data_IF_567215294613
#
_entry.id   IF_567215294613
#
_cell.length_a   1.000
_cell.length_b   1.000
_cell.length_c   1.000
_cell.angle_alpha   90.00
_cell.angle_beta   90.00
_cell.angle_gamma   90.00
#
_symmetry.space_group_name_H-M   'P 1'
#
loop_
_entity.id
_entity.type
_entity.pdbx_description
1 polymer ?
#
# COMPACT_ATOMS: atom_id res chain seq x y z
N UNK A 1 -19.44 -0.77 -50.88
CA UNK A 1 -19.15 -0.98 -49.90
C UNK A 1 -18.27 -2.18 -49.51
N UNK A 2 -16.98 -2.41 -49.94
CA UNK A 2 -17.02 -4.16 -49.80
C UNK A 2 -16.40 -3.85 -48.17
N UNK A 3 -17.36 -5.24 -47.46
CA UNK A 3 -16.91 -5.14 -46.09
C UNK A 3 -14.87 -6.19 -45.99
N UNK A 4 -14.48 -6.17 -45.21
CA UNK A 4 -12.98 -6.69 -45.12
C UNK A 4 -13.88 -8.21 -44.85
N UNK A 5 -12.90 -9.33 -45.49
CA UNK A 5 -13.09 -10.81 -45.59
C UNK A 5 -13.32 -11.14 -43.89
N UNK A 6 -14.15 -12.10 -43.04
CA UNK A 6 -14.36 -12.08 -42.21
C UNK A 6 -12.83 -12.92 -41.43
N UNK A 7 -12.51 -13.74 -42.59
CA UNK A 7 -11.04 -14.34 -42.10
C UNK A 7 -9.65 -13.25 -42.05
N UNK A 8 -9.79 -12.20 -42.19
CA UNK A 8 -8.95 -11.14 -42.29
C UNK A 8 -8.74 -10.58 -41.06
N UNK A 9 -10.25 -10.57 -40.31
CA UNK A 9 -10.64 -10.11 -38.99
C UNK A 9 -10.14 -10.87 -38.09
N UNK A 10 -10.48 -11.96 -37.97
CA UNK A 10 -10.27 -13.29 -37.54
C UNK A 10 -8.31 -13.01 -37.36
N UNK A 11 -8.11 -13.29 -38.50
CA UNK A 11 -6.56 -13.43 -38.53
C UNK A 11 -5.47 -12.44 -37.97
N UNK A 12 -6.63 -10.49 -38.02
CA UNK A 12 -5.48 -9.81 -37.39
C UNK A 12 -6.42 -9.54 -35.71
N UNK A 13 -7.01 -10.15 -35.02
CA UNK A 13 -7.64 -10.36 -33.77
C UNK A 13 -6.53 -11.40 -33.19
N UNK A 14 -6.34 -12.34 -33.62
CA UNK A 14 -6.20 -13.60 -33.20
C UNK A 14 -3.98 -13.30 -33.28
N UNK A 15 -3.67 -12.17 -33.61
CA UNK A 15 -1.98 -12.26 -34.24
C UNK A 15 -2.16 -10.87 -32.74
N UNK A 16 -3.13 -10.07 -33.38
CA UNK A 16 -3.11 -8.99 -32.29
C UNK A 16 -2.97 -9.62 -30.76
N UNK A 17 -3.82 -10.48 -30.46
CA UNK A 17 -3.56 -11.11 -28.95
C UNK A 17 -1.63 -11.59 -28.77
N UNK A 18 -1.00 -11.70 -29.51
CA UNK A 18 -0.03 -12.05 -29.32
C UNK A 18 1.31 -11.44 -29.25
N UNK A 19 0.68 -10.02 -29.43
CA UNK A 19 1.65 -8.64 -29.64
C UNK A 19 1.90 -7.52 -28.94
N UNK A 20 1.23 -8.03 -27.57
CA UNK A 20 1.57 -6.82 -26.87
C UNK A 20 3.23 -6.95 -26.25
N UNK A 21 3.66 -5.48 -26.63
CA UNK A 21 4.79 -5.07 -26.74
C UNK A 21 6.03 -5.18 -27.81
N UNK A 22 5.25 -5.88 -29.13
CA UNK A 22 6.51 -5.91 -30.53
C UNK A 22 5.41 -5.45 -31.06
N UNK A 23 6.08 -5.01 -32.25
CA UNK A 23 5.51 -4.55 -33.50
C UNK A 23 5.16 -5.56 -34.24
N UNK A 24 4.10 -5.46 -35.28
CA UNK A 24 3.13 -6.93 -35.70
C UNK A 24 3.90 -7.35 -36.95
N UNK A 25 4.75 -6.42 -37.81
CA UNK A 25 4.96 -6.17 -38.79
C UNK A 25 3.51 -5.79 -39.96
N UNK A 26 2.28 -5.52 -39.14
CA UNK A 26 0.97 -5.43 -39.59
C UNK A 26 1.36 -3.83 -40.16
N UNK A 27 1.86 -3.05 -39.45
CA UNK A 27 1.54 -1.54 -39.51
C UNK A 27 2.88 -0.82 -40.20
N UNK A 28 4.03 -2.07 -40.57
CA UNK A 28 4.82 -1.57 -41.43
C UNK A 28 4.64 -1.97 -42.99
N UNK A 29 3.61 -3.08 -42.94
CA UNK A 29 3.56 -3.44 -44.29
C UNK A 29 1.65 -2.77 -44.73
N UNK A 30 1.13 -2.23 -44.28
CA UNK A 30 0.19 -0.88 -44.91
C UNK A 30 0.95 0.13 -45.55
N UNK A 31 -0.39 0.22 -46.25
CA UNK A 31 -0.52 1.10 -47.80
C UNK A 31 0.07 2.82 -46.94
N UNK A 32 0.72 3.24 -48.03
CA UNK A 32 1.20 4.30 -47.58
C UNK A 32 0.38 5.68 -47.24
N UNK A 33 -1.09 5.43 -47.77
CA UNK A 33 -2.05 6.71 -47.41
C UNK A 33 -2.87 6.17 -46.09
N UNK A 34 -2.66 5.05 -46.02
CA UNK A 34 -3.37 4.56 -44.51
C UNK A 34 -1.72 4.97 -43.29
N UNK A 35 -0.82 4.71 -43.63
CA UNK A 35 0.53 5.27 -42.36
C UNK A 35 0.27 6.74 -42.36
N UNK A 36 0.22 7.57 -43.49
CA UNK A 36 -0.37 8.78 -43.49
C UNK A 36 -1.56 9.33 -42.39
N UNK A 37 -2.55 8.87 -42.49
CA UNK A 37 -3.82 8.41 -41.78
C UNK A 37 -3.46 8.69 -40.40
N UNK A 38 -2.49 7.53 -39.95
CA UNK A 38 -2.03 6.67 -38.80
C UNK A 38 -0.85 8.22 -38.44
N UNK A 39 -0.02 8.82 -39.16
CA UNK A 39 0.58 9.48 -38.73
C UNK A 39 -0.44 10.87 -38.39
N UNK A 40 -1.05 10.86 -38.63
CA UNK A 40 -2.20 12.21 -38.78
C UNK A 40 -2.58 11.92 -37.09
N UNK A 41 -3.05 10.67 -37.02
CA UNK A 41 -3.85 10.51 -35.78
C UNK A 41 -2.82 10.33 -34.65
N UNK A 42 -1.65 10.42 -34.32
CA UNK A 42 -0.82 10.27 -34.00
C UNK A 42 -0.50 11.70 -33.43
N UNK A 43 -0.58 13.18 -34.37
CA UNK A 43 -0.63 13.77 -34.16
C UNK A 43 -1.86 14.57 -33.33
N UNK A 44 -2.98 14.37 -33.24
CA UNK A 44 -3.69 14.27 -32.70
C UNK A 44 -3.89 13.93 -30.99
N UNK A 45 -3.10 13.02 -31.37
CA UNK A 45 -3.01 11.74 -29.65
C UNK A 45 -1.82 13.14 -29.09
N UNK A 46 -0.71 13.60 -29.31
CA UNK A 46 0.06 14.61 -28.84
C UNK A 46 -1.01 15.75 -28.59
N UNK A 47 -1.83 16.54 -29.42
CA UNK A 47 -2.34 17.35 -29.06
C UNK A 47 -3.48 17.19 -28.05
N UNK A 48 -4.12 15.80 -27.72
CA UNK A 48 -4.77 15.30 -26.55
C UNK A 48 -3.72 15.45 -25.66
N UNK A 49 -3.00 15.02 -25.53
CA UNK A 49 -1.58 14.93 -24.07
C UNK A 49 -1.07 15.88 -23.81
N UNK A 50 -1.47 17.01 -24.71
CA UNK A 50 -1.28 18.71 -24.16
C UNK A 50 -2.25 18.87 -23.53
N UNK A 51 -3.32 18.65 -23.63
CA UNK A 51 -4.77 18.49 -22.49
C UNK A 51 -4.74 18.43 -21.51
N UNK A 52 -4.47 16.98 -21.39
CA UNK A 52 -4.34 15.95 -20.37
C UNK A 52 -3.39 16.68 -19.61
N UNK A 53 -1.85 17.12 -19.76
CA UNK A 53 -0.91 17.60 -18.85
C UNK A 53 -1.51 19.14 -17.90
N UNK A 54 -2.37 20.10 -19.39
CA UNK A 54 -2.85 21.07 -18.64
C UNK A 54 -3.98 20.79 -17.52
N UNK A 55 -4.49 19.72 -17.44
CA UNK A 55 -5.72 18.88 -16.19
C UNK A 55 -4.96 18.60 -15.34
N UNK A 56 -4.28 18.16 -15.10
CA UNK A 56 -3.59 17.56 -14.01
C UNK A 56 -2.91 18.54 -13.63
N UNK A 57 -2.48 20.15 -14.15
CA UNK A 57 -1.76 21.41 -13.86
C UNK A 57 -3.01 22.13 -13.25
N UNK A 58 -3.91 21.69 -13.41
CA UNK A 58 -5.53 22.51 -12.82
C UNK A 58 -5.47 21.63 -11.56
N UNK A 59 -5.26 20.26 -11.83
CA UNK A 59 -6.31 19.28 -10.47
C UNK A 59 -4.98 19.91 -9.62
N UNK A 60 -3.92 19.89 -9.63
CA UNK A 60 -2.67 19.87 -8.55
C UNK A 60 -2.98 21.51 -8.11
N UNK A 61 -3.33 22.71 -9.08
CA UNK A 61 -3.33 23.97 -8.32
C UNK A 61 -4.74 23.95 -7.34
N UNK A 62 -6.40 23.33 -7.71
CA UNK A 62 -7.33 22.58 -6.69
C UNK A 62 -6.70 22.22 -5.61
N UNK A 63 -6.10 21.03 -5.92
CA UNK A 63 -5.51 20.07 -4.24
C UNK A 63 -4.58 21.41 -3.65
N UNK A 64 -3.72 22.17 -3.82
CA UNK A 64 -3.05 23.09 -3.47
C UNK A 64 -4.06 24.23 -2.70
N UNK A 65 -5.31 24.01 -3.33
CA UNK A 65 -5.83 25.24 -3.05
C UNK A 65 -6.74 24.95 -1.71
N UNK A 66 -7.78 23.59 -2.26
CA UNK A 66 -7.95 23.02 -0.86
C UNK A 66 -7.27 22.48 0.39
N UNK A 67 -5.68 22.48 -0.03
CA UNK A 67 -5.15 21.82 1.32
C UNK A 67 -5.07 23.14 2.53
N UNK A 68 -5.11 24.44 1.74
CA UNK A 68 -4.94 25.71 2.59
C UNK A 68 -6.25 26.01 3.50
N UNK A 69 -7.36 25.63 2.60
CA UNK A 69 -8.97 25.49 3.19
C UNK A 69 -8.58 24.52 4.55
N UNK A 70 -8.44 23.14 4.22
CA UNK A 70 -8.10 22.30 5.59
C UNK A 70 -7.06 22.35 6.50
N UNK A 71 -5.99 23.14 5.97
CA UNK A 71 -4.85 23.44 7.27
C UNK A 71 -5.42 23.74 8.33
N UNK A 72 -6.21 24.95 8.61
CA UNK A 72 -6.56 25.66 10.05
C UNK A 72 -7.54 24.56 10.69
N UNK A 73 -8.35 24.04 9.89
CA UNK A 73 -8.49 22.68 10.15
C UNK A 73 -7.60 21.42 11.55
N UNK A 74 -7.10 21.47 10.26
CA UNK A 74 -5.50 20.04 11.13
C UNK A 74 -5.09 20.87 12.37
N UNK A 75 -4.72 22.60 11.72
CA UNK A 75 -3.99 22.75 13.49
C UNK A 75 -5.09 22.86 14.10
N UNK A 76 -6.17 23.11 14.21
CA UNK A 76 -7.40 22.65 15.77
C UNK A 76 -6.68 21.24 16.20
N UNK A 77 -7.11 20.27 15.22
CA UNK A 77 -6.71 18.67 15.15
C UNK A 77 -5.63 18.46 16.16
N UNK A 78 -4.23 19.33 15.73
CA UNK A 78 -3.62 18.91 16.13
C UNK A 78 -3.56 19.40 17.45
N UNK A 79 -3.58 20.96 17.84
CA UNK A 79 -3.63 21.58 18.79
C UNK A 79 -4.44 20.62 20.25
N UNK A 80 -5.88 20.18 20.00
CA UNK A 80 -6.67 19.36 21.00
C UNK A 80 -5.70 18.17 21.27
N UNK A 81 -5.32 16.78 19.84
CA UNK A 81 -4.85 15.77 19.98
C UNK A 81 -3.52 16.38 21.11
N UNK A 82 -2.67 17.44 20.94
CA UNK A 82 -1.80 17.52 21.97
C UNK A 82 -2.09 18.35 23.57
N UNK A 83 -3.62 18.61 23.63
CA UNK A 83 -3.98 19.35 24.63
C UNK A 83 -3.87 20.53 24.66
N UNK A 84 -3.36 21.10 23.74
CA UNK A 84 -3.03 22.60 23.80
C UNK A 84 -4.27 23.74 23.89
N UNK A 85 -5.61 23.12 23.33
CA UNK A 85 -7.01 23.67 23.03
C UNK A 85 -8.09 22.50 23.38
N UNK A 86 -8.34 23.01 24.58
CA UNK A 86 -9.71 21.93 24.74
C UNK A 86 -11.47 22.72 24.18
N UNK A 87 -11.52 21.36 23.80
CA UNK A 87 -13.02 21.44 22.88
C UNK A 87 -13.80 22.24 23.54
N UNK A 88 -14.64 23.73 22.29
CA UNK A 88 -15.95 23.88 23.34
C UNK A 88 -17.04 22.88 23.23
N UNK A 89 -18.00 23.59 24.25
CA UNK A 89 -19.22 22.94 24.46
C UNK A 89 -20.27 22.54 23.15
N UNK A 90 -19.89 23.79 22.25
CA UNK A 90 -20.63 23.48 21.07
C UNK A 90 -19.50 22.91 20.14
N UNK A 91 -18.23 22.29 20.18
CA UNK A 91 -18.01 21.37 19.32
C UNK A 91 -18.28 19.82 19.98
N UNK A 92 -18.46 19.78 21.22
CA UNK A 92 -18.63 18.48 21.40
C UNK A 92 -20.47 18.01 21.12
N UNK A 93 -21.18 18.71 21.36
CA UNK A 93 -22.83 18.65 21.14
C UNK A 93 -22.60 18.85 19.61
N UNK A 94 -21.71 19.20 18.80
CA UNK A 94 -22.33 18.61 17.27
C UNK A 94 -21.53 17.43 16.94
N UNK A 95 -20.56 17.06 17.49
CA UNK A 95 -19.61 15.74 17.38
C UNK A 95 -20.60 14.53 18.07
N UNK A 96 -21.14 14.60 19.13
CA UNK A 96 -21.94 13.98 19.82
C UNK A 96 -23.25 13.85 19.01
N UNK A 97 -23.82 14.51 18.06
CA UNK A 97 -24.98 14.50 17.48
C UNK A 97 -24.49 14.23 15.84
N UNK A 98 -23.62 13.96 15.79
CA UNK A 98 -22.65 12.98 14.34
C UNK A 98 -22.65 11.74 14.78
N UNK A 99 -22.32 11.38 15.78
CA UNK A 99 -21.99 9.57 16.25
C UNK A 99 -23.34 9.62 16.00
N UNK A 100 -24.10 10.03 16.67
CA UNK A 100 -25.56 9.46 16.96
C UNK A 100 -26.51 9.05 15.68
N UNK A 101 -26.53 10.29 14.95
CA UNK A 101 -26.29 10.10 13.18
C UNK A 101 -26.11 9.02 12.07
N UNK A 102 -24.65 9.21 12.87
CA UNK A 102 -23.96 7.33 11.77
C UNK A 102 -24.63 6.32 12.63
N UNK A 103 -24.53 6.05 14.08
CA UNK A 103 -24.95 5.06 14.94
C UNK A 103 -26.75 4.70 14.47
N UNK A 104 -27.54 5.51 13.87
CA UNK A 104 -28.47 5.02 13.42
C UNK A 104 -28.62 5.17 12.30
N UNK A 105 -27.83 5.46 11.50
CA UNK A 105 -27.64 4.69 9.85
C UNK A 105 -27.27 3.00 9.70
N UNK A 106 -26.43 2.83 10.47
CA UNK A 106 -25.82 1.86 11.05
C UNK A 106 -26.72 0.34 11.77
N UNK A 107 -27.55 0.96 11.75
CA UNK A 107 -29.06 -0.20 12.29
C UNK A 107 -28.76 -2.45 12.11
N UNK A 108 -27.77 -2.67 12.64
CA UNK A 108 -27.43 -4.12 12.38
C UNK A 108 -26.16 -4.74 13.64
N UNK A 109 -25.47 -3.74 14.00
CA UNK A 109 -24.52 -4.12 15.11
C UNK A 109 -24.57 -3.89 16.54
N UNK A 110 -23.78 -5.05 17.40
CA UNK A 110 -23.86 -4.98 18.75
C UNK A 110 -23.69 -3.45 19.08
N UNK A 111 -24.60 -2.93 20.49
CA UNK A 111 -24.05 -1.81 21.25
C UNK A 111 -23.01 -2.52 22.16
N UNK A 112 -21.88 -2.12 21.83
CA UNK A 112 -20.81 -2.61 23.30
C UNK A 112 -21.43 -1.04 24.20
N UNK A 113 -21.65 -1.61 25.44
CA UNK A 113 -21.08 -0.47 26.41
C UNK A 113 -20.51 -0.18 26.68
N UNK A 114 -20.33 1.00 26.29
CA UNK A 114 -19.52 2.20 26.70
C UNK A 114 -19.15 2.42 28.16
N UNK A 115 -18.27 1.36 28.96
CA UNK A 115 -17.76 1.72 30.38
C UNK A 115 -16.80 3.09 30.44
N UNK A 116 -17.54 4.00 30.66
CA UNK A 116 -16.96 5.55 30.92
C UNK A 116 -15.79 5.70 32.12
N UNK A 117 -14.41 5.46 31.55
CA UNK A 117 -13.66 5.40 32.79
C UNK A 117 -13.67 6.98 32.97
N UNK A 118 -13.70 7.14 34.52
CA UNK A 118 -13.36 8.52 34.61
C UNK A 118 -12.39 8.68 34.18
N UNK A 119 -11.91 10.10 33.53
CA UNK A 119 -10.85 10.75 32.91
C UNK A 119 -9.95 10.97 33.58
N UNK A 120 -8.58 10.52 33.92
CA UNK A 120 -7.71 10.92 35.02
C UNK A 120 -7.47 12.39 34.80
N UNK A 121 -7.84 13.63 35.23
CA UNK A 121 -7.28 15.20 35.73
C UNK A 121 -5.90 14.94 34.73
N UNK A 122 -5.33 14.37 34.43
CA UNK A 122 -3.63 14.45 34.06
C UNK A 122 -3.26 14.05 33.27
N UNK A 123 -4.36 13.41 31.97
CA UNK A 123 -4.29 12.70 31.06
C UNK A 123 -4.50 14.02 29.73
N UNK A 124 -3.08 14.72 29.55
CA UNK A 124 -2.85 15.96 28.20
C UNK A 124 -3.17 15.67 26.92
N UNK A 125 -4.22 16.03 26.82
CA UNK A 125 -4.69 15.60 24.65
C UNK A 125 -5.21 14.24 24.29
N UNK A 126 -4.72 13.71 23.67
CA UNK A 126 -5.71 12.23 23.30
C UNK A 126 -3.99 11.53 23.44
N UNK A 127 -3.65 10.71 23.93
CA UNK A 127 -2.38 9.65 24.66
C UNK A 127 -2.03 8.87 22.88
N UNK A 128 -1.26 8.95 22.32
CA UNK A 128 -1.12 7.50 21.41
C UNK A 128 -1.89 7.77 19.80
N UNK A 129 -2.85 8.76 19.86
CA UNK A 129 -3.52 9.45 18.77
C UNK A 129 -2.91 8.86 17.27
N UNK A 130 -1.63 9.18 16.95
CA UNK A 130 -1.35 8.91 15.88
C UNK A 130 -0.68 7.10 15.77
N UNK A 131 -0.28 7.00 16.56
CA UNK A 131 0.40 5.37 16.54
C UNK A 131 -0.90 4.70 16.39
N UNK A 132 -2.40 5.06 16.92
CA UNK A 132 -3.09 3.95 17.18
C UNK A 132 -3.90 4.31 15.97
N UNK A 133 -3.81 5.31 14.71
CA UNK A 133 -4.43 5.70 13.65
C UNK A 133 -3.77 5.30 12.25
N UNK A 134 -2.05 5.03 12.86
CA UNK A 134 -1.70 4.03 12.07
C UNK A 134 -1.38 2.68 11.87
N UNK A 135 -1.70 2.06 13.44
CA UNK A 135 -2.24 0.55 13.19
C UNK A 135 -3.79 0.24 12.80
N UNK A 136 -4.48 1.04 12.39
CA UNK A 136 -5.48 0.48 12.22
C UNK A 136 -5.66 1.10 10.36
N UNK A 137 -4.64 1.37 9.96
CA UNK A 137 -4.24 1.85 8.46
C UNK A 137 -3.52 0.25 8.10
N UNK A 138 -4.00 -0.83 7.20
CA UNK A 138 -3.57 -1.90 6.94
C UNK A 138 -2.37 -1.91 6.22
N UNK A 139 -1.79 -1.08 5.10
CA UNK A 139 -1.01 -0.90 4.54
C UNK A 139 0.27 -0.45 5.52
N UNK A 140 0.25 0.60 7.06
CA UNK A 140 0.89 1.05 7.39
C UNK A 140 1.12 0.16 8.78
N UNK A 141 0.40 -0.56 9.18
CA UNK A 141 0.25 -1.35 10.13
C UNK A 141 1.59 -2.77 9.35
N UNK A 142 1.65 -3.25 8.71
CA UNK A 142 2.29 -4.09 8.47
C UNK A 142 3.81 -3.97 8.31
N UNK A 143 4.09 -3.05 8.36
CA UNK A 143 5.52 -2.13 8.75
C UNK A 143 5.81 -1.62 9.90
N UNK A 144 4.83 -1.37 10.54
CA UNK A 144 5.54 -1.05 12.30
C UNK A 144 5.53 -2.62 12.60
N UNK A 145 7.02 -2.41 13.30
CA UNK A 145 6.93 -3.29 14.82
C UNK A 145 6.76 -3.65 15.94
N UNK A 146 7.13 -4.09 16.80
CA UNK A 146 6.86 -3.33 17.83
C UNK A 146 7.81 -2.98 19.08
N UNK A 147 8.95 -2.35 18.17
CA UNK A 147 9.78 -2.13 18.73
C UNK A 147 10.01 -0.32 17.98
N UNK A 148 8.96 -0.29 16.97
CA UNK A 148 8.66 1.41 16.49
C UNK A 148 7.77 1.93 17.64
N UNK A 149 6.64 1.21 17.93
CA UNK A 149 5.40 1.78 18.87
C UNK A 149 5.99 3.05 19.58
N UNK A 150 7.00 1.95 20.46
CA UNK A 150 7.51 3.70 22.16
C UNK A 150 8.00 4.49 21.17
N UNK A 151 8.65 4.40 19.88
CA UNK A 151 8.95 6.05 19.61
C UNK A 151 7.95 6.67 18.93
N UNK A 152 6.87 5.72 18.04
CA UNK A 152 5.80 6.67 17.80
C UNK A 152 4.97 6.86 18.46
N UNK A 153 4.36 6.43 19.21
CA UNK A 153 3.98 7.29 20.47
C UNK A 153 4.53 8.46 20.77
N UNK A 154 5.55 8.80 20.04
CA UNK A 154 6.19 10.54 20.73
C UNK A 154 5.59 11.21 19.05
N UNK A 155 4.80 10.89 18.52
CA UNK A 155 4.46 11.01 16.83
C UNK A 155 3.50 12.54 17.36
N UNK A 156 2.94 13.57 17.11
CA UNK A 156 2.61 14.55 18.01
C UNK A 156 1.54 14.75 16.26
N UNK A 157 2.08 15.03 15.39
CA UNK A 157 1.17 15.55 14.14
C UNK A 157 1.65 14.74 13.01
N UNK A 158 1.30 14.29 12.21
CA UNK A 158 1.31 14.23 10.17
C UNK A 158 0.86 15.38 9.24
N UNK A 159 1.47 15.84 8.67
CA UNK A 159 1.15 17.08 8.14
C UNK A 159 1.80 16.60 6.65
N UNK A 160 0.77 17.33 5.16
CA UNK A 160 1.50 17.07 3.92
C UNK A 160 1.27 18.68 3.34
N UNK A 161 2.88 18.51 2.63
CA UNK A 161 2.65 19.90 1.82
C UNK A 161 3.01 19.84 0.14
N UNK A 162 2.42 20.14 -0.68
CA UNK A 162 3.15 20.60 -1.67
C UNK A 162 4.43 21.02 -2.07
N UNK A 163 5.25 20.39 -3.29
CA UNK A 163 6.28 21.75 -3.14
C UNK A 163 6.34 22.55 -4.86
N UNK A 164 7.07 23.13 -4.77
CA UNK A 164 7.13 23.87 -5.69
C UNK A 164 7.23 23.50 -7.07
N UNK A 165 8.16 22.40 -7.08
CA UNK A 165 7.93 21.16 -7.79
C UNK A 165 6.63 20.69 -8.27
N UNK A 166 6.38 19.77 -9.41
CA UNK A 166 5.21 18.06 -9.13
C UNK A 166 6.05 17.57 -7.77
N UNK A 167 5.05 17.37 -6.88
CA UNK A 167 5.86 16.40 -5.82
C UNK A 167 4.88 16.86 -4.53
N UNK A 168 4.75 15.88 -3.29
CA UNK A 168 4.60 16.38 -1.88
C UNK A 168 5.40 15.84 -0.90
N UNK A 169 5.45 16.34 0.15
CA UNK A 169 6.35 16.21 1.22
C UNK A 169 5.30 15.89 2.52
N UNK A 170 5.44 15.02 3.15
CA UNK A 170 4.91 13.99 4.70
C UNK A 170 5.54 14.76 5.83
N UNK A 171 5.43 15.15 6.68
CA UNK A 171 5.82 15.86 8.16
C UNK A 171 5.30 15.14 8.81
N UNK A 172 6.66 14.64 9.77
CA UNK A 172 5.98 13.73 10.95
C UNK A 172 6.82 14.79 12.27
N UNK A 173 6.03 15.17 13.06
CA UNK A 173 6.40 16.23 14.07
C UNK A 173 6.62 15.27 15.63
N UNK A 174 7.35 14.69 16.09
CA UNK A 174 7.96 14.25 17.11
C UNK A 174 7.89 14.89 18.60
N UNK A 175 7.94 14.98 19.70
CA UNK A 175 8.10 15.31 20.86
C UNK A 175 9.36 14.79 21.25
N UNK A 176 10.12 15.66 22.22
CA UNK A 176 11.48 15.29 22.33
C UNK A 176 11.41 13.67 22.67
N UNK A 177 11.85 12.67 22.97
CA UNK A 177 11.91 11.00 22.84
C UNK A 177 13.13 10.68 23.43
N UNK A 178 13.20 9.23 23.55
CA UNK A 178 14.64 8.93 23.95
C UNK A 178 15.23 7.75 22.91
N UNK A 179 14.85 8.25 22.08
CA UNK A 179 15.09 7.15 20.93
C UNK A 179 16.46 7.87 19.57
N UNK A 180 15.95 9.34 19.59
CA UNK A 180 16.43 9.97 18.11
C UNK A 180 16.55 11.58 18.25
N UNK A 181 17.16 12.95 17.91
CA UNK A 181 17.13 13.81 18.42
C UNK A 181 16.44 14.98 17.16
N UNK A 182 15.71 14.11 16.05
CA UNK A 182 15.02 14.86 15.29
C UNK A 182 13.52 15.23 16.41
N UNK A 183 13.05 16.49 15.71
CA UNK A 183 11.69 17.23 16.25
C UNK A 183 10.82 16.59 14.93
N UNK A 184 11.25 16.63 13.43
CA UNK A 184 10.85 16.40 11.99
C UNK A 184 11.02 15.28 11.69
N UNK A 185 10.83 14.47 11.12
CA UNK A 185 11.20 13.54 9.96
C UNK A 185 10.44 14.13 8.87
N UNK A 186 10.91 13.87 7.78
CA UNK A 186 10.28 14.29 6.49
C UNK A 186 10.69 13.29 5.59
N UNK A 187 9.30 12.82 4.51
CA UNK A 187 9.79 11.94 3.78
C UNK A 187 9.14 12.58 2.46
N UNK A 188 9.62 13.09 1.36
CA UNK A 188 9.42 14.09 0.09
C UNK A 188 9.63 12.59 -1.58
N UNK A 189 8.39 13.63 -1.99
CA UNK A 189 7.90 12.56 -3.56
C UNK A 189 8.02 13.47 -4.03
N UNK A 190 8.52 12.84 -5.34
CA UNK A 190 9.10 13.68 -6.56
C UNK A 190 8.27 13.28 -7.84
N UNK A 191 7.74 13.98 -8.18
CA UNK A 191 6.86 13.40 -9.88
C UNK A 191 7.61 13.83 -11.04
N UNK A 192 8.12 12.82 -11.94
CA UNK A 192 8.55 13.04 -13.10
C UNK A 192 7.95 14.66 -13.78
N UNK A 193 8.55 15.46 -14.47
CA UNK A 193 8.23 17.10 -15.07
C UNK A 193 7.28 16.20 -16.59
N UNK A 194 7.35 15.49 -16.97
CA UNK A 194 6.52 14.52 -18.16
C UNK A 194 5.30 13.93 -17.64
N UNK A 195 4.48 13.99 -17.74
CA UNK A 195 2.97 13.61 -17.41
C UNK A 195 3.17 12.12 -17.94
N UNK A 196 2.84 11.04 -17.39
CA UNK A 196 2.88 9.34 -17.87
C UNK A 196 1.75 8.97 -19.53
N UNK A 197 1.87 7.87 -19.91
CA UNK A 197 0.80 7.47 -21.04
C UNK A 197 -0.19 7.77 -20.37
N UNK A 198 -0.53 7.56 -19.00
CA UNK A 198 -1.90 7.86 -19.11
C UNK A 198 -2.28 9.32 -18.25
N UNK A 199 -1.29 10.02 -18.87
CA UNK A 199 -1.89 11.74 -18.16
C UNK A 199 -1.78 11.84 -16.95
N UNK A 200 -1.77 10.91 -16.16
CA UNK A 200 -1.47 11.25 -14.31
C UNK A 200 0.19 11.49 -14.37
N UNK A 201 0.41 11.92 -13.16
CA UNK A 201 2.12 12.27 -12.48
C UNK A 201 2.77 10.94 -12.26
N UNK A 202 3.22 10.83 -12.65
CA UNK A 202 4.29 9.45 -12.40
C UNK A 202 5.83 9.58 -11.33
N UNK A 203 5.76 8.68 -10.72
CA UNK A 203 6.85 9.09 -8.99
C UNK A 203 8.37 9.06 -10.02
N UNK A 204 8.92 10.24 -10.12
CA UNK A 204 10.17 9.79 -10.23
C UNK A 204 11.42 9.44 -9.14
N UNK A 205 11.36 10.12 -7.96
CA UNK A 205 12.33 9.01 -6.73
C UNK A 205 11.39 9.66 -5.14
N UNK A 206 12.00 9.10 -4.09
CA UNK A 206 11.85 9.44 -3.11
C UNK A 206 12.66 10.02 -2.23
N UNK A 207 12.89 10.85 -1.33
CA UNK A 207 13.98 11.99 -0.42
C UNK A 207 13.38 11.34 1.13
N UNK A 208 14.10 10.63 2.21
CA UNK A 208 13.68 10.70 3.19
C UNK A 208 14.68 11.25 3.93
N UNK A 209 14.45 11.86 5.59
CA UNK A 209 15.18 12.19 6.11
C UNK A 209 15.91 11.10 7.05
N UNK A 210 18.16 11.57 7.08
CA UNK A 210 18.59 10.64 7.80
C UNK A 210 17.97 11.12 9.58
N UNK A 211 17.85 10.41 10.22
CA UNK A 211 17.22 9.91 11.92
C UNK A 211 18.69 9.99 12.54
N UNK A 212 18.56 10.98 13.14
CA UNK A 212 19.89 11.10 14.04
C UNK A 212 19.58 10.17 15.50
N UNK A 213 19.80 9.22 15.12
CA UNK A 213 19.38 7.53 16.31
C UNK A 213 20.20 8.32 17.75
N UNK A 214 20.04 8.71 18.81
CA UNK A 214 20.70 8.15 20.13
C UNK A 214 21.44 6.68 20.39
N UNK A 215 22.15 6.92 20.89
CA UNK A 215 23.10 5.77 21.31
C UNK A 215 22.58 4.51 21.83
N UNK A 216 22.77 3.42 20.60
CA UNK A 216 22.13 2.13 20.87
C UNK A 216 21.05 2.13 20.67
N UNK A 217 19.86 3.29 19.94
CA UNK A 217 18.52 3.41 20.05
C UNK A 217 18.33 3.30 18.79
N UNK A 218 19.16 2.77 17.79
CA UNK A 218 18.66 2.26 16.27
C UNK A 218 17.58 1.44 15.87
N UNK A 219 16.60 1.83 15.58
CA UNK A 219 15.64 0.27 15.21
C UNK A 219 15.82 -0.25 14.15
N UNK A 220 16.44 0.65 13.16
CA UNK A 220 16.44 -0.08 11.66
C UNK A 220 17.77 -1.11 11.65
N UNK A 221 18.60 -1.41 12.93
CA UNK A 221 19.10 -2.12 12.72
C UNK A 221 19.24 -3.01 14.03
N UNK A 222 19.68 -4.45 14.25
CA UNK A 222 19.84 -5.24 15.20
C UNK A 222 21.39 -5.29 15.24
N UNK A 223 22.25 -5.46 16.57
CA UNK A 223 23.45 -5.88 16.93
C UNK A 223 23.97 -7.17 17.26
N UNK A 224 24.33 -7.75 16.07
CA UNK A 224 25.10 -9.11 16.51
C UNK A 224 26.26 -9.37 17.14
N UNK A 225 25.89 -10.22 18.09
CA UNK A 225 27.37 -10.34 18.62
C UNK A 225 28.34 -11.49 18.81
N UNK A 226 29.04 -11.78 17.41
CA UNK A 226 29.97 -13.20 17.04
C UNK A 226 31.10 -12.61 17.93
N UNK A 227 31.48 -14.06 19.27
CA UNK A 227 32.60 -14.33 19.60
C UNK A 227 34.00 -14.77 18.40
N UNK A 228 34.69 -14.09 18.12
CA UNK A 228 35.84 -14.36 17.61
C UNK A 228 37.17 -14.85 18.41
N UNK A 229 37.46 -15.89 18.37
CA UNK A 229 38.39 -16.75 18.74
C UNK A 229 39.66 -16.58 17.82
N UNK A 230 40.82 -15.80 18.26
CA UNK A 230 42.27 -16.02 17.24
C UNK A 230 43.22 -17.17 17.86
N UNK A 231 43.05 -17.64 16.04
CA UNK A 231 43.75 -18.79 15.42
C UNK A 231 45.35 -18.41 16.19
N UNK A 232 45.89 -19.09 17.35
CA UNK A 232 47.55 -19.37 17.68
C UNK A 232 47.17 -18.86 19.15
N UNK A 233 46.91 -17.99 19.52
CA UNK A 233 46.84 -16.71 20.99
C UNK A 233 45.34 -17.68 22.06
N UNK A 234 44.40 -17.92 21.77
CA UNK A 234 43.27 -18.74 22.44
C UNK A 234 42.45 -17.39 22.88
N UNK A 235 42.97 -16.19 22.54
CA UNK A 235 42.49 -15.50 22.97
C UNK A 235 40.83 -14.86 22.22
N UNK A 236 39.94 -14.91 23.29
CA UNK A 236 38.72 -14.81 22.25
C UNK A 236 38.27 -12.76 22.28
N UNK A 237 38.14 -12.38 21.32
CA UNK A 237 37.61 -11.10 21.26
C UNK A 237 36.09 -11.19 21.03
N UNK A 238 35.13 -10.13 21.27
CA UNK A 238 33.44 -9.95 20.85
C UNK A 238 33.48 -8.67 19.99
N UNK A 239 33.09 -9.39 18.62
CA UNK A 239 32.87 -7.78 17.52
C UNK A 239 31.52 -8.23 17.48
N UNK A 240 30.99 -7.03 17.82
CA UNK A 240 29.53 -6.26 17.75
C UNK A 240 28.93 -6.39 16.03
N UNK A 241 28.44 -6.82 15.32
CA UNK A 241 27.82 -6.43 13.94
C UNK A 241 26.52 -6.07 13.77
N UNK A 242 25.89 -4.70 13.33
CA UNK A 242 25.38 -4.74 13.21
C UNK A 242 24.83 -4.64 11.57
N UNK A 243 23.10 -5.70 11.40
CA UNK A 243 22.57 -5.92 10.62
C UNK A 243 21.51 -5.15 10.07
N UNK A 244 20.96 -4.99 8.93
CA UNK A 244 19.44 -3.97 8.77
C UNK A 244 18.70 -4.91 9.25
N UNK A 245 17.26 -4.44 9.57
CA UNK A 245 16.04 -4.73 10.77
C UNK A 245 14.68 -4.03 10.53
N UNK A 246 14.03 -5.17 9.90
CA UNK A 246 12.88 -4.71 9.64
C UNK A 246 11.88 -4.19 10.97
N UNK A 247 11.52 -2.45 9.99
CA UNK A 247 11.38 -1.61 10.97
C UNK A 247 10.70 0.11 10.47
N UNK A 248 9.58 0.67 10.81
CA UNK A 248 8.67 1.38 10.01
C UNK A 248 9.53 2.52 10.12
N UNK A 249 10.79 3.13 10.50
CA UNK A 249 11.80 3.84 10.42
C UNK A 249 12.55 3.57 8.68
N UNK A 250 12.45 3.02 8.35
CA UNK A 250 13.05 2.23 7.20
C UNK A 250 12.25 3.25 6.06
N UNK A 251 11.21 3.53 6.18
CA UNK A 251 10.34 4.74 5.23
C UNK A 251 10.95 5.71 5.16
N UNK A 252 11.90 6.54 6.07
CA UNK A 252 12.48 7.56 5.83
C UNK A 252 13.71 7.40 4.99
N UNK A 253 14.60 6.46 4.59
CA UNK A 253 15.60 5.23 3.92
C UNK A 253 14.95 4.79 3.05
N UNK A 254 14.44 5.51 1.58
CA UNK A 254 13.84 5.32 0.45
C UNK A 254 14.65 4.33 -0.22
N UNK A 255 14.34 3.42 -1.02
CA UNK A 255 14.89 2.11 -2.01
C UNK A 255 15.55 3.31 -2.66
N UNK A 256 16.95 3.45 -3.06
CA UNK A 256 17.71 3.68 -4.56
C UNK A 256 18.14 2.70 -5.43
N UNK A 257 18.21 2.99 -6.72
CA UNK A 257 18.41 2.61 -7.70
C UNK A 257 20.14 2.19 -7.00
N UNK A 258 20.17 0.84 -7.41
CA UNK A 258 21.78 1.01 -7.56
C UNK A 258 22.58 0.81 -8.22
N UNK A 259 24.22 1.60 -8.08
CA UNK A 259 24.57 2.29 -9.00
C UNK A 259 25.05 1.11 -9.83
N UNK A 260 25.23 1.57 -11.34
CA UNK A 260 25.23 0.90 -12.37
C UNK A 260 26.34 -0.50 -12.23
N UNK A 261 27.49 -0.34 -11.82
CA UNK A 261 28.56 -1.11 -11.46
C UNK A 261 27.92 -2.55 -10.27
N UNK A 262 26.91 -2.38 -10.27
CA UNK A 262 26.67 -3.82 -8.68
C UNK A 262 24.81 -4.15 -9.56
N UNK A 263 25.32 -5.30 -10.00
CA UNK A 263 24.34 -6.19 -10.67
C UNK A 263 24.05 -7.03 -9.70
N UNK A 264 22.96 -6.81 -8.61
CA UNK A 264 22.72 -7.76 -7.64
C UNK A 264 21.45 -8.64 -8.48
N UNK A 265 21.33 -9.49 -8.15
CA UNK A 265 20.08 -10.37 -8.51
C UNK A 265 18.93 -10.61 -7.14
N UNK A 266 18.94 -8.59 -6.90
CA UNK A 266 17.95 -8.17 -5.88
C UNK A 266 17.13 -7.05 -6.40
N UNK A 267 17.10 -6.81 -8.00
CA UNK A 267 16.73 -5.66 -8.69
C UNK A 267 14.95 -5.81 -8.72
N UNK A 268 14.94 -7.43 -8.91
CA UNK A 268 13.76 -7.41 -8.98
C UNK A 268 12.68 -7.18 -7.70
N UNK A 269 13.21 -7.06 -6.06
CA UNK A 269 12.57 -6.93 -5.14
C UNK A 269 12.70 -5.20 -5.19
N UNK A 270 13.72 -4.62 -5.89
CA UNK A 270 13.68 -3.12 -5.39
C UNK A 270 12.47 -2.21 -6.08
N UNK A 271 11.68 -2.84 -6.81
CA UNK A 271 10.54 -2.03 -7.92
C UNK A 271 9.35 -2.77 -6.88
N UNK A 272 9.27 -3.68 -6.53
CA UNK A 272 8.54 -4.05 -5.62
C UNK A 272 8.51 -2.91 -4.53
N UNK A 273 9.75 -2.69 -3.85
CA UNK A 273 9.38 -2.17 -2.73
C UNK A 273 9.64 -0.47 -2.69
N UNK A 274 9.58 -0.19 -4.11
CA UNK A 274 9.35 1.15 -4.73
C UNK A 274 7.95 1.57 -4.63
N UNK A 275 7.28 1.07 -5.31
CA UNK A 275 6.04 1.03 -5.28
C UNK A 275 5.24 0.50 -4.01
N UNK A 276 5.69 0.01 -2.71
CA UNK A 276 5.09 -0.05 -1.27
C UNK A 276 5.45 1.06 -1.12
N UNK A 277 6.36 1.62 -1.27
CA UNK A 277 7.10 3.25 -0.43
C UNK A 277 6.12 4.16 -0.97
N UNK A 278 5.96 4.33 -2.49
CA UNK A 278 4.59 4.80 -2.77
C UNK A 278 3.37 5.15 -2.26
N UNK A 279 2.84 3.50 -2.55
CA UNK A 279 1.54 3.22 -1.99
C UNK A 279 1.23 3.88 -0.56
N UNK A 280 2.09 3.71 0.35
CA UNK A 280 2.14 3.74 1.96
C UNK A 280 2.32 5.97 1.97
N UNK A 281 2.80 6.44 0.89
CA UNK A 281 3.46 7.58 1.08
C UNK A 281 1.56 8.12 0.56
N UNK A 282 0.81 7.49 -0.66
CA UNK A 282 -0.33 8.02 -0.46
C UNK A 282 -1.25 7.43 0.16
N UNK A 283 -1.18 6.16 0.84
CA UNK A 283 -2.33 6.02 1.82
C UNK A 283 -2.56 7.18 3.04
N UNK A 284 -0.77 7.82 3.40
CA UNK A 284 -0.57 8.72 4.08
C UNK A 284 -1.50 9.79 3.68
N UNK A 285 -1.53 10.42 2.57
CA UNK A 285 -1.80 11.68 2.10
C UNK A 285 -3.25 11.50 1.59
N UNK A 286 -3.91 10.89 1.22
CA UNK A 286 -5.29 10.35 0.90
C UNK A 286 -6.22 10.07 2.04
N UNK A 287 -5.88 9.25 2.92
CA UNK A 287 -6.56 8.41 3.87
C UNK A 287 -6.29 8.71 5.29
N UNK A 288 -4.79 8.93 5.98
CA UNK A 288 -4.57 8.81 6.87
C UNK A 288 -4.87 10.63 7.37
N UNK A 289 -4.10 11.36 6.76
CA UNK A 289 -4.29 12.68 7.21
C UNK A 289 -5.94 13.29 7.44
N UNK A 290 -6.34 12.96 6.04
CA UNK A 290 -7.88 13.66 5.95
C UNK A 290 -8.84 13.14 6.80
N UNK A 291 -8.93 11.47 7.26
CA UNK A 291 -9.54 10.96 8.37
C UNK A 291 -8.96 10.43 9.48
N UNK A 292 -7.65 10.95 9.81
CA UNK A 292 -7.31 10.28 11.23
C UNK A 292 -8.40 9.96 12.48
N UNK A 293 -8.92 10.82 12.62
CA UNK A 293 -10.34 10.30 13.94
C UNK A 293 -11.23 8.86 13.32
N UNK A 294 -11.14 8.66 12.02
CA UNK A 294 -11.43 7.53 11.59
C UNK A 294 -11.10 6.68 11.65
N UNK A 295 -9.81 6.85 11.00
CA UNK A 295 -8.48 5.96 11.64
C UNK A 295 -8.57 5.48 13.09
N UNK A 296 -8.45 6.55 14.03
CA UNK A 296 -8.01 6.52 15.97
C UNK A 296 -9.17 5.46 15.75
N UNK A 297 -10.35 5.83 15.62
CA UNK A 297 -12.10 5.24 16.24
C UNK A 297 -11.81 3.96 15.68
N UNK A 298 -10.99 3.26 14.56
CA UNK A 298 -11.73 2.21 13.68
C UNK A 298 -12.72 2.38 13.02
N UNK A 299 -13.34 3.34 12.75
CA UNK A 299 -14.75 3.33 12.11
C UNK A 299 -14.29 3.85 10.37
N UNK A 300 -13.04 3.66 10.10
CA UNK A 300 -12.41 3.53 8.65
C UNK A 300 -12.19 2.94 8.33
N UNK A 301 -12.18 1.35 8.89
CA UNK A 301 -11.77 0.12 8.47
C UNK A 301 -12.92 -0.77 7.79
N UNK A 302 -14.13 -0.06 8.09
CA UNK A 302 -15.26 -0.32 7.36
C UNK A 302 -15.72 0.29 6.41
N UNK A 303 -14.98 0.93 5.61
CA UNK A 303 -14.88 1.59 4.43
C UNK A 303 -13.77 0.78 3.47
N UNK A 304 -12.69 0.51 4.21
CA UNK A 304 -11.76 -0.11 3.24
C UNK A 304 -11.97 -1.97 3.16
N UNK A 305 -12.01 -2.85 4.30
CA UNK A 305 -13.00 -3.34 3.61
C UNK A 305 -14.17 -3.96 2.72
N UNK A 306 -14.84 -3.13 2.46
CA UNK A 306 -16.36 -3.23 1.49
C UNK A 306 -15.58 -2.97 -0.16
N UNK A 307 -14.22 -2.53 -0.78
CA UNK A 307 -13.30 -2.13 -1.31
C UNK A 307 -13.47 -3.60 -2.44
N UNK A 308 -12.38 -4.33 -1.37
CA UNK A 308 -12.87 -6.03 -2.04
C UNK A 308 -13.84 -6.63 -2.17
N UNK A 309 -15.19 -6.20 -1.58
CA UNK A 309 -15.91 -7.40 -2.01
C UNK A 309 -17.41 -6.93 -3.09
N UNK A 310 -16.86 -5.12 -3.52
CA UNK A 310 -17.98 -4.67 -4.70
C UNK A 310 -16.97 -4.17 -5.86
N UNK A 311 -15.67 -4.39 -6.21
CA UNK A 311 -15.52 -4.37 -7.35
C UNK A 311 -14.61 -5.13 -8.30
N UNK A 312 -15.52 -6.06 -8.56
CA UNK A 312 -15.28 -7.39 -10.01
C UNK A 312 -16.88 -7.58 -10.27
N UNK A 313 -16.99 -6.23 -11.18
CA UNK A 313 -18.21 -6.44 -12.45
C UNK A 313 -18.03 -7.26 -13.63
N UNK A 314 -17.07 -8.61 -13.32
CA UNK A 314 -16.58 -9.66 -14.07
C UNK A 314 -17.27 -10.82 -13.27
N UNK A 315 -17.61 -10.81 -11.90
CA UNK A 315 -17.86 -12.15 -11.54
C UNK A 315 -19.74 -12.39 -11.36
N UNK A 316 -20.07 -11.87 -12.74
CA UNK A 316 -21.43 -12.14 -12.89
C UNK A 316 -21.39 -13.62 -12.98
N UNK A 317 -21.19 -14.47 -12.55
CA UNK A 317 -21.19 -16.29 -13.22
C UNK A 317 -22.20 -16.56 -13.80
N UNK A 318 -21.52 -17.30 -14.74
CA UNK A 318 -22.32 -17.81 -15.76
C UNK A 318 -23.13 -19.02 -15.08
N UNK A 319 -24.58 -18.67 -14.75
CA UNK A 319 -25.25 -19.79 -14.79
C UNK A 319 -25.50 -20.32 -15.54
N UNK A 320 -24.57 -21.80 -15.75
CA UNK A 320 -24.23 -23.17 -16.71
C UNK A 320 -24.62 -23.84 -15.91
N UNK A 321 -26.01 -24.17 -14.99
CA UNK A 321 -26.54 -25.35 -15.23
C UNK A 321 -27.45 -25.97 -15.73
N UNK A 322 -26.79 -26.45 -16.91
CA UNK A 322 -27.87 -27.99 -17.60
C UNK A 322 -28.20 -28.65 -16.51
N UNK A 323 -28.83 -28.86 -16.22
CA UNK A 323 -29.82 -30.45 -15.64
C UNK A 323 -31.25 -30.66 -16.53
N UNK A 324 -31.18 -31.32 -17.79
CA UNK A 324 -31.63 -31.79 -18.50
C UNK A 324 -32.99 -32.61 -17.59
N UNK A 325 -33.98 -33.15 -16.79
CA UNK A 325 -34.61 -34.05 -15.87
C UNK A 325 -35.31 -34.63 -17.38
N UNK A 326 -35.32 -36.25 -16.60
CA UNK A 326 -36.51 -37.44 -17.31
C UNK A 326 -35.87 -38.46 -18.14
N UNK A 327 -36.01 -39.51 -16.98
CA UNK A 327 -36.12 -40.52 -16.68
C UNK A 327 -36.01 -41.88 -17.59
N UNK A 328 -35.35 -43.17 -16.92
CA UNK A 328 -36.38 -44.24 -16.47
C UNK A 328 -35.77 -45.45 -17.49
N UNK A 329 -35.89 -46.94 -16.14
CA UNK A 329 -36.05 -48.29 -16.83
C UNK A 329 -35.12 -49.06 -16.74
N UNK A 330 -34.55 -49.60 -15.61
CA UNK A 330 -34.68 -51.05 -15.43
C UNK A 330 -34.01 -52.20 -15.47
N UNK A 331 -33.59 -52.99 -14.82
CA UNK A 331 -33.80 -54.35 -14.53
C UNK A 331 -32.16 -55.09 -15.31
N UNK A 332 -31.96 -55.37 -13.80
CA UNK A 332 -31.99 -57.08 -13.60
C UNK A 332 -30.51 -57.86 -13.49
N UNK A 333 -29.70 -58.82 -12.61
CA UNK A 333 -29.71 -59.60 -12.54
C UNK A 333 -28.03 -60.04 -12.08
N UNK A 334 -27.49 -60.29 -10.84
CA UNK A 334 -27.08 -62.05 -10.40
C UNK A 334 -25.64 -62.09 -10.62
N UNK A 335 -25.52 -63.27 -9.52
CA UNK A 335 -24.31 -63.74 -9.73
C UNK A 335 -22.54 -64.18 -9.24
N UNK A 336 -22.46 -63.19 -7.96
CA UNK A 336 -21.72 -64.80 -7.66
C UNK A 336 -20.72 -65.13 -8.04
N UNK A 337 -19.39 -65.71 -6.78
CA UNK A 337 -18.70 -66.42 -6.37
C UNK A 337 -17.12 -66.13 -6.71
N UNK A 338 -16.18 -65.83 -5.90
CA UNK A 338 -15.17 -66.58 -5.53
C UNK A 338 -13.53 -66.69 -5.93
N UNK A 339 -12.84 -66.65 -4.73
CA UNK A 339 -11.26 -67.04 -4.79
C UNK A 339 -10.20 -66.37 -5.43
N UNK A 340 -9.33 -66.21 -4.23
CA UNK A 340 -7.84 -66.46 -4.09
C UNK A 340 -7.05 -65.46 -4.88
N UNK A 341 -5.76 -64.67 -3.96
CA UNK A 341 -4.83 -64.44 -5.22
C UNK A 341 -3.74 -63.78 -3.82
N UNK A 342 -3.00 -64.09 -2.83
CA UNK A 342 -1.44 -63.77 -2.77
C UNK A 342 -0.98 -63.04 -2.91
N UNK A 343 -0.33 -62.47 -1.61
CA UNK A 343 0.75 -61.85 -1.16
C UNK A 343 1.96 -60.91 -1.76
N UNK A 344 2.40 -60.16 -0.60
CA UNK A 344 3.61 -59.42 -0.56
C UNK A 344 3.80 -58.27 -0.06
N UNK A 345 4.46 -58.56 1.36
CA UNK A 345 5.30 -57.72 2.29
C UNK A 345 6.77 -57.37 1.57
N UNK A 346 6.91 -56.15 1.83
CA UNK A 346 8.33 -55.34 2.33
C UNK A 346 8.60 -54.17 2.82
N UNK A 347 8.38 -53.93 3.91
CA UNK A 347 9.03 -53.79 5.10
C UNK A 347 10.40 -52.63 4.41
N UNK A 348 11.15 -51.55 5.56
CA UNK A 348 11.94 -50.85 5.63
C UNK A 348 12.82 -51.33 6.12
N UNK A 349 14.23 -50.45 5.69
CA UNK A 349 14.93 -50.78 6.51
C UNK A 349 15.75 -49.41 7.24
N UNK A 350 15.48 -49.09 8.65
CA UNK A 350 15.94 -48.47 9.83
C UNK A 350 17.50 -48.81 9.90
N UNK A 351 18.78 -48.35 10.27
CA UNK A 351 19.64 -48.55 10.71
C UNK A 351 20.94 -47.57 11.48
N UNK A 352 20.74 -48.06 12.22
CA UNK A 352 21.45 -47.14 13.53
C UNK A 352 22.98 -46.67 13.24
N UNK A 353 23.50 -45.69 14.02
CA UNK A 353 25.17 -45.32 14.65
C UNK A 353 25.50 -46.22 15.05
N UNK A 354 26.86 -46.15 14.49
CA UNK A 354 28.07 -46.20 15.69
C UNK A 354 29.32 -44.91 14.44
#
# INVERSE_FOLDING_TARGET
MDQPSPQLVTLLQGKLGQLIGKSSGYIENLPEDVKARINSLKYYQAEHAKLEAKFQEEILALEKKYLELYRPLYEVRSKIVRGEREPTEEEIQAGAKLDEEEQAKEEHMVSEENKVQEINEQDKGIPEFWLTAMKNLISIAEIITDRDEDALKHLVDIRMSYLEKPGFRLDFEFEENAYFTNTLLTKTYYYQEEPGYGGDFVYDHAEGTQIDWKDGKDLTVTVETKKQKHKGTNKTRVVKTTVPAESFFQFFSPPTEPDDDVIDDDDDNLDERLEMDYQIGEDIKEKLIPRAVDWYTGKALKYEDIIDEYDDPFLVGEDDDDDDDDDDDDDDDDDDDDEDGANGKVEQPECKQH
#
